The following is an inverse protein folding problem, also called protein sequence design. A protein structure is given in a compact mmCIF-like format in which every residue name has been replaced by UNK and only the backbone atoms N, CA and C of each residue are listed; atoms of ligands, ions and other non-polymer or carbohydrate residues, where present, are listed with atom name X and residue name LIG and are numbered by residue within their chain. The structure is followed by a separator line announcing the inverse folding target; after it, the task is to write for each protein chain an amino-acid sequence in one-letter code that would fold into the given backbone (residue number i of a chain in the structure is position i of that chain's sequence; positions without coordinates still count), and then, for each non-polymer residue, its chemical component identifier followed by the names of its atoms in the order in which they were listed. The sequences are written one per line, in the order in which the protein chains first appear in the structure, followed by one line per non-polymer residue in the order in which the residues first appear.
data_IF_988524527763
#
_entry.id   IF_988524527763
#
_cell.length_a   1.000
_cell.length_b   1.000
_cell.length_c   1.000
_cell.angle_alpha   90.00
_cell.angle_beta   90.00
_cell.angle_gamma   90.00
#
_symmetry.space_group_name_H-M   'P 1'
#
loop_
_entity.id
_entity.type
_entity.pdbx_description
1 polymer ?
#
# COMPACT_ATOMS: atom_id res chain seq x y z
N UNK A 1 5.38 -64.10 -6.69
CA UNK A 1 6.31 -63.85 -5.32
C UNK A 1 7.44 -62.52 -5.74
N UNK A 2 8.01 -63.53 -6.87
CA UNK A 2 9.24 -62.36 -7.27
C UNK A 2 9.58 -60.73 -7.64
N UNK A 3 7.85 -61.05 -8.47
CA UNK A 3 7.71 -59.45 -9.28
C UNK A 3 7.23 -58.09 -8.62
N UNK A 4 6.45 -58.83 -6.93
CA UNK A 4 5.80 -57.94 -6.47
C UNK A 4 6.71 -56.74 -5.61
N UNK A 5 7.98 -57.34 -5.55
CA UNK A 5 9.06 -56.68 -4.63
C UNK A 5 9.50 -55.92 -5.06
N UNK A 6 9.82 -56.06 -6.70
CA UNK A 6 10.27 -55.48 -7.44
C UNK A 6 8.77 -53.88 -8.02
N UNK A 7 8.02 -53.95 -8.14
CA UNK A 7 6.85 -52.80 -8.03
C UNK A 7 6.96 -52.08 -6.54
N UNK A 8 7.08 -52.73 -5.22
CA UNK A 8 7.04 -51.86 -4.41
C UNK A 8 8.19 -51.19 -4.51
N UNK A 9 9.37 -51.46 -4.74
CA UNK A 9 10.76 -50.76 -4.71
C UNK A 9 10.53 -49.51 -5.80
N UNK A 10 9.49 -50.14 -7.25
CA UNK A 10 9.86 -48.97 -7.79
C UNK A 10 8.62 -47.47 -7.36
N UNK A 11 7.95 -47.91 -6.46
CA UNK A 11 6.96 -46.67 -6.04
C UNK A 11 7.25 -46.40 -4.98
N UNK A 12 8.54 -47.09 -4.45
CA UNK A 12 9.27 -46.22 -3.15
C UNK A 12 10.24 -45.24 -3.97
N UNK A 13 10.76 -45.51 -4.90
CA UNK A 13 11.51 -44.57 -5.82
C UNK A 13 11.16 -43.31 -6.13
N UNK A 14 10.03 -43.74 -6.87
CA UNK A 14 9.06 -42.16 -7.47
C UNK A 14 8.42 -41.47 -6.32
N UNK A 15 8.47 -41.57 -4.86
CA UNK A 15 8.10 -40.68 -3.91
C UNK A 15 9.21 -40.13 -3.72
N UNK A 16 10.70 -40.55 -3.52
CA UNK A 16 11.38 -40.15 -3.12
C UNK A 16 12.43 -39.06 -4.22
N UNK A 17 11.97 -39.10 -5.84
CA UNK A 17 11.99 -38.04 -6.99
C UNK A 17 11.20 -36.99 -6.50
N UNK A 18 10.00 -37.01 -6.04
CA UNK A 18 9.17 -36.02 -5.38
C UNK A 18 9.23 -35.45 -4.16
N UNK A 19 11.20 -35.53 -3.60
CA UNK A 19 11.10 -34.80 -2.53
C UNK A 19 12.44 -34.26 -2.94
N UNK A 20 12.89 -34.01 -4.14
CA UNK A 20 13.90 -33.04 -4.20
C UNK A 20 12.92 -31.27 -3.99
N UNK A 21 13.39 -30.74 -2.90
CA UNK A 21 12.45 -29.21 -2.55
C UNK A 21 14.14 -28.66 -3.28
N UNK A 22 13.72 -27.88 -4.97
CA UNK A 22 14.45 -27.26 -5.75
C UNK A 22 15.63 -26.11 -5.10
N UNK A 23 16.67 -26.33 -4.91
CA UNK A 23 18.10 -25.20 -4.33
C UNK A 23 17.19 -23.55 -4.92
N UNK A 24 16.49 -23.13 -4.01
CA UNK A 24 16.21 -21.58 -4.38
C UNK A 24 17.35 -20.90 -4.71
N UNK A 25 18.33 -20.85 -5.84
CA UNK A 25 19.22 -19.97 -6.49
C UNK A 25 18.71 -18.31 -6.10
N UNK A 26 19.90 -18.67 -4.46
CA UNK A 26 19.09 -16.73 -4.30
C UNK A 26 19.80 -15.85 -5.50
N UNK A 27 20.55 -16.05 -6.10
CA UNK A 27 21.32 -15.09 -7.23
C UNK A 27 20.43 -14.76 -8.16
N UNK A 28 19.89 -14.97 -8.25
CA UNK A 28 18.79 -14.22 -9.59
C UNK A 28 17.87 -12.90 -8.88
N UNK A 29 19.15 -11.97 -8.30
CA UNK A 29 18.55 -10.46 -8.15
C UNK A 29 16.80 -9.79 -7.78
N UNK A 30 16.35 -9.69 -7.16
CA UNK A 30 14.77 -9.74 -6.73
C UNK A 30 15.73 -9.01 -5.82
N UNK A 31 16.15 -8.18 -6.14
CA UNK A 31 16.86 -6.90 -5.05
C UNK A 31 14.65 -5.97 -5.00
N UNK A 32 14.39 -7.04 -4.11
CA UNK A 32 13.59 -6.54 -2.68
C UNK A 32 14.56 -5.32 -2.07
N UNK A 33 14.52 -4.07 -2.26
CA UNK A 33 15.22 -3.27 -1.49
C UNK A 33 13.81 -2.98 -0.50
N UNK A 34 13.80 -3.57 0.58
CA UNK A 34 12.91 -3.48 1.90
C UNK A 34 13.40 -1.91 2.04
N UNK A 35 12.54 -1.27 1.70
CA UNK A 35 12.47 0.08 2.20
C UNK A 35 11.91 0.47 3.47
N UNK A 36 12.61 -0.05 4.96
CA UNK A 36 12.61 0.05 5.56
C UNK A 36 11.58 1.00 6.47
N UNK A 37 12.04 2.44 5.39
CA UNK A 37 12.01 3.65 5.64
C UNK A 37 10.53 4.00 5.07
N UNK A 38 9.57 4.14 5.60
CA UNK A 38 8.48 5.21 5.39
C UNK A 38 8.81 6.70 5.35
N UNK A 39 8.35 7.01 4.10
CA UNK A 39 8.44 8.90 4.23
C UNK A 39 7.60 8.93 5.28
N UNK A 40 8.23 9.92 6.57
CA UNK A 40 7.97 10.56 7.82
C UNK A 40 7.51 12.26 7.47
N UNK A 41 6.48 12.61 7.94
CA UNK A 41 6.25 14.35 7.36
C UNK A 41 6.89 14.94 8.76
N UNK A 42 7.04 16.56 8.40
CA UNK A 42 7.90 16.71 9.13
C UNK A 42 7.36 17.29 10.98
N UNK A 43 7.75 16.35 12.01
CA UNK A 43 7.07 16.36 13.23
C UNK A 43 6.14 15.10 13.88
N UNK A 44 5.69 14.22 12.67
CA UNK A 44 5.65 13.10 12.56
C UNK A 44 4.27 12.73 12.08
N UNK A 45 3.45 12.54 12.30
CA UNK A 45 1.96 11.42 11.87
C UNK A 45 1.12 12.52 13.05
N UNK A 46 1.58 13.22 13.79
CA UNK A 46 0.80 14.13 15.24
C UNK A 46 0.45 16.00 14.26
N UNK A 47 2.17 16.41 14.08
CA UNK A 47 2.07 17.16 13.19
C UNK A 47 1.09 17.04 11.77
N UNK A 48 1.42 16.13 11.12
CA UNK A 48 0.44 15.98 10.04
C UNK A 48 -0.95 16.40 10.07
N UNK A 49 -1.53 15.90 11.59
CA UNK A 49 -2.82 15.55 11.64
C UNK A 49 -3.46 17.01 11.85
N UNK A 50 -2.73 17.56 12.46
CA UNK A 50 -2.62 19.12 13.27
C UNK A 50 -2.51 19.95 11.75
N UNK A 51 -1.47 19.64 10.57
CA UNK A 51 -1.76 21.06 9.46
C UNK A 51 -2.86 20.53 8.44
N UNK A 52 -3.32 19.25 8.46
CA UNK A 52 -4.19 18.84 8.03
C UNK A 52 -5.84 19.87 8.62
N UNK A 53 -6.18 19.38 9.92
CA UNK A 53 -7.27 19.93 10.80
C UNK A 53 -7.11 21.76 10.52
N UNK A 54 -6.10 22.32 10.36
CA UNK A 54 -5.50 24.03 10.50
C UNK A 54 -6.05 24.61 9.22
N UNK A 55 -5.56 23.40 8.04
CA UNK A 55 -5.91 23.82 6.70
C UNK A 55 -6.80 23.16 6.30
N UNK A 56 -7.78 22.72 6.45
CA UNK A 56 -9.13 22.02 6.10
C UNK A 56 -10.37 23.28 5.99
N UNK A 57 -10.51 23.79 5.29
CA UNK A 57 -12.12 24.33 5.42
C UNK A 57 -13.42 23.82 5.02
N UNK A 58 -14.33 23.54 5.25
CA UNK A 58 -15.39 23.53 5.16
C UNK A 58 -15.90 23.65 4.58
N UNK A 59 -16.32 23.29 3.13
CA UNK A 59 -16.93 24.44 2.15
C UNK A 59 -18.52 25.16 2.96
N UNK A 60 -18.42 26.24 2.63
CA UNK A 60 -20.04 27.01 3.12
C UNK A 60 -21.40 26.18 2.71
N UNK A 61 -21.53 26.11 0.81
CA UNK A 61 -22.19 25.00 0.24
C UNK A 61 -22.29 23.75 0.84
N UNK A 62 -21.64 23.63 1.38
CA UNK A 62 -21.39 21.59 1.90
C UNK A 62 -21.88 21.66 3.34
N UNK A 63 -21.51 23.09 4.22
CA UNK A 63 -22.78 23.22 5.36
C UNK A 63 -23.91 23.31 4.85
N UNK A 64 -24.60 24.26 4.50
CA UNK A 64 -25.75 24.86 3.74
C UNK A 64 -26.66 23.75 3.32
N UNK A 65 -26.49 22.64 2.59
CA UNK A 65 -27.12 21.18 1.87
C UNK A 65 -26.29 19.90 3.20
N UNK A 66 -26.05 20.20 4.23
CA UNK A 66 -26.09 19.36 5.68
C UNK A 66 -25.45 18.18 5.10
N UNK A 67 -24.38 18.12 3.70
CA UNK A 67 -23.88 17.03 3.41
C UNK A 67 -22.73 17.11 4.15
N UNK A 68 -22.33 15.94 4.59
CA UNK A 68 -21.33 15.36 5.37
C UNK A 68 -20.76 13.96 5.51
N UNK A 69 -19.85 13.64 5.93
CA UNK A 69 -18.94 12.12 5.40
C UNK A 69 -17.40 12.43 5.88
N UNK A 70 -16.96 10.49 5.32
CA UNK A 70 -15.87 10.45 5.09
C UNK A 70 -15.14 10.26 3.91
N UNK A 71 -14.48 10.89 3.67
CA UNK A 71 -13.43 11.08 2.06
C UNK A 71 -12.14 9.76 2.55
N UNK A 72 -12.02 9.06 1.33
CA UNK A 72 -10.72 8.64 1.55
C UNK A 72 -10.03 9.15 0.15
N UNK A 73 -8.70 9.34 0.31
CA UNK A 73 -7.56 9.68 -0.68
C UNK A 73 -6.67 9.08 -0.36
N UNK A 74 -5.93 8.55 -1.49
CA UNK A 74 -4.32 7.88 -1.58
C UNK A 74 -3.56 9.00 -2.33
N UNK A 75 -2.60 9.22 -1.94
CA UNK A 75 -1.93 9.79 -2.56
C UNK A 75 0.05 9.31 -2.41
N UNK A 76 0.91 9.87 -3.27
CA UNK A 76 1.94 9.23 -3.11
C UNK A 76 3.29 10.11 -3.19
N UNK A 77 3.88 10.32 -2.11
CA UNK A 77 5.14 10.82 -2.06
C UNK A 77 6.65 10.62 -2.96
N UNK A 78 6.69 11.28 -3.76
CA UNK A 78 7.54 10.79 -4.41
C UNK A 78 9.18 11.31 -3.55
N UNK A 79 10.59 10.71 -4.12
CA UNK A 79 12.11 10.79 -3.39
C UNK A 79 12.39 12.09 -2.85
N UNK A 80 11.89 13.24 -3.81
CA UNK A 80 12.02 14.69 -3.51
C UNK A 80 11.51 15.28 -1.76
N UNK A 81 10.17 13.90 -1.73
CA UNK A 81 9.18 14.34 -0.99
C UNK A 81 8.29 15.20 -1.02
N UNK A 82 7.41 15.39 -2.21
CA UNK A 82 6.45 16.39 -2.66
C UNK A 82 5.65 14.99 -2.95
N UNK A 83 3.88 15.77 -3.01
CA UNK A 83 3.25 15.09 -2.74
C UNK A 83 2.70 14.45 -4.38
N UNK A 84 2.50 13.68 -5.16
CA UNK A 84 2.07 13.33 -6.35
C UNK A 84 1.10 12.63 -6.19
N UNK A 85 0.43 11.98 -7.40
CA UNK A 85 -0.70 11.15 -8.13
C UNK A 85 -2.24 11.03 -7.08
N UNK A 86 -2.61 12.36 -6.52
CA UNK A 86 -3.63 12.37 -5.80
C UNK A 86 -4.96 11.83 -6.08
N UNK A 87 -4.98 10.93 -5.27
CA UNK A 87 -6.53 10.04 -6.06
C UNK A 87 -7.68 10.13 -5.08
N UNK A 88 -9.33 10.20 -4.95
CA UNK A 88 -10.65 10.17 -4.08
C UNK A 88 -10.27 8.63 -4.75
N UNK A 89 -10.23 8.04 -3.37
CA UNK A 89 -10.80 6.57 -3.21
C UNK A 89 -12.02 5.93 -2.82
N UNK A 90 -12.90 6.88 -1.74
CA UNK A 90 -13.99 7.04 -1.38
C UNK A 90 -14.58 8.67 -1.61
N UNK A 91 -15.33 8.58 -2.52
CA UNK A 91 -15.89 9.77 -2.42
C UNK A 91 -16.85 10.06 -1.00
N UNK A 92 -17.29 11.06 -0.70
CA UNK A 92 -18.89 11.32 -0.16
C UNK A 92 -19.82 12.53 -1.58
N UNK A 93 -18.87 13.36 -1.43
CA UNK A 93 -19.57 14.63 -2.45
C UNK A 93 -18.58 15.48 -3.11
N UNK A 94 -18.65 16.03 -4.03
CA UNK A 94 -17.60 16.77 -4.77
C UNK A 94 -17.09 17.96 -4.00
N UNK A 95 -17.69 18.56 -3.22
CA UNK A 95 -17.59 19.63 -2.67
C UNK A 95 -16.48 19.46 -1.50
N UNK A 96 -16.73 18.36 -0.51
CA UNK A 96 -15.97 17.03 0.62
C UNK A 96 -14.46 17.27 -0.30
N UNK A 97 -14.87 16.24 -1.59
CA UNK A 97 -13.48 15.62 -2.15
C UNK A 97 -12.74 16.80 -2.84
N UNK A 98 -12.89 17.90 -3.42
CA UNK A 98 -12.38 18.56 -3.70
C UNK A 98 -11.63 19.88 -2.56
N UNK A 99 -12.17 19.62 -1.46
CA UNK A 99 -11.73 20.23 -0.57
C UNK A 99 -10.21 19.99 0.14
N UNK A 100 -10.95 17.82 -0.18
CA UNK A 100 -9.57 16.85 0.73
C UNK A 100 -8.85 17.10 -0.36
N UNK A 101 -8.87 17.23 -1.37
CA UNK A 101 -7.76 17.17 -2.72
C UNK A 101 -6.72 17.87 -2.32
N UNK A 102 -7.45 19.09 -2.70
CA UNK A 102 -6.47 20.73 -2.06
C UNK A 102 -5.61 21.22 -1.08
N UNK A 103 -5.92 20.38 0.08
CA UNK A 103 -5.34 20.11 1.29
C UNK A 103 -4.45 19.46 0.90
N UNK A 104 -4.90 17.91 0.26
CA UNK A 104 -3.04 17.34 0.28
C UNK A 104 -2.54 17.50 -0.67
N UNK A 105 -2.95 18.10 -1.69
CA UNK A 105 -1.99 18.93 -2.58
C UNK A 105 -1.18 20.09 -1.93
N UNK A 106 -1.58 20.89 -0.91
CA UNK A 106 -0.99 21.67 -0.08
C UNK A 106 -0.11 21.19 0.87
N UNK A 107 0.54 20.14 1.13
CA UNK A 107 0.79 19.42 2.09
C UNK A 107 2.39 19.81 1.56
N UNK A 108 3.24 20.34 2.60
CA UNK A 108 4.11 20.49 2.70
C UNK A 108 5.57 19.30 2.24
N UNK A 109 6.92 19.61 1.91
CA UNK A 109 7.53 18.39 1.66
C UNK A 109 7.89 18.16 2.81
N UNK A 110 7.69 16.36 2.20
CA UNK A 110 8.02 15.35 3.63
C UNK A 110 9.65 15.20 3.72
#
# INVERSE_FOLDING_TARGET
MKYLFVLVWLSLITVMLFSQETPIDYNDTLLFYVIEEKPEFPGGQDALLTYIAKNTVYPDSAKENGIEGKVFISFVINKEGYVTRVKTIRSVHPLLDNEAVRVIESLPQW
#
